data_IF_056471075440
#
_entry.id   IF_056471075440
#
_cell.length_a   1.000
_cell.length_b   1.000
_cell.length_c   1.000
_cell.angle_alpha   90.00
_cell.angle_beta   90.00
_cell.angle_gamma   90.00
#
_symmetry.space_group_name_H-M   'P 1'
#
loop_
_entity.id
_entity.type
_entity.pdbx_description
1 polymer ?
#
# COMPACT_ATOMS: atom_id res chain seq x y z
N UNK A 1 -23.26 52.49 54.00
CA UNK A 1 -22.98 52.79 52.48
C UNK A 1 -22.24 51.06 52.17
N UNK A 2 -22.74 50.30 51.48
CA UNK A 2 -23.06 48.83 51.31
C UNK A 2 -22.62 48.79 49.79
N UNK A 3 -21.07 48.47 49.92
CA UNK A 3 -21.12 47.62 47.95
C UNK A 3 -21.26 46.39 47.76
N UNK A 4 -22.30 46.47 46.57
CA UNK A 4 -22.32 44.79 46.53
C UNK A 4 -21.97 44.97 45.00
N UNK A 5 -20.83 43.69 45.58
CA UNK A 5 -20.16 43.42 44.47
C UNK A 5 -20.65 41.99 43.31
N UNK A 6 -21.56 42.49 42.22
CA UNK A 6 -21.87 41.67 41.65
C UNK A 6 -20.74 40.57 40.82
N UNK A 7 -20.79 39.09 40.98
CA UNK A 7 -20.24 38.35 40.63
C UNK A 7 -20.86 37.66 39.17
N UNK A 8 -20.23 38.02 38.12
CA UNK A 8 -21.16 37.31 36.87
C UNK A 8 -20.70 36.18 35.96
N UNK A 9 -21.04 35.05 36.39
CA UNK A 9 -20.32 33.76 35.77
C UNK A 9 -20.75 34.10 34.23
N UNK A 10 -19.61 33.70 34.19
CA UNK A 10 -19.49 33.05 32.21
C UNK A 10 -19.65 31.59 32.11
N UNK A 11 -20.75 31.27 31.93
CA UNK A 11 -21.13 30.18 31.56
C UNK A 11 -20.34 29.70 30.50
N UNK A 12 -19.00 29.12 30.12
CA UNK A 12 -18.32 28.33 28.76
C UNK A 12 -19.14 27.41 28.51
N UNK A 13 -20.32 27.51 27.38
CA UNK A 13 -21.18 26.22 26.40
C UNK A 13 -20.04 25.96 25.64
N UNK A 14 -19.29 24.43 26.17
CA UNK A 14 -18.84 23.71 25.43
C UNK A 14 -20.15 22.63 24.64
N UNK A 15 -19.50 23.54 23.34
CA UNK A 15 -20.63 22.81 21.74
C UNK A 15 -19.95 21.71 21.52
N UNK A 16 -20.33 20.53 22.79
CA UNK A 16 -20.17 19.07 21.91
C UNK A 16 -20.35 19.12 21.00
N UNK A 17 -19.22 18.39 19.78
CA UNK A 17 -19.49 17.84 18.42
C UNK A 17 -20.58 16.87 19.12
N UNK A 18 -21.92 16.49 18.54
CA UNK A 18 -22.53 15.16 18.49
C UNK A 18 -21.84 13.70 17.98
N UNK A 19 -21.58 12.80 18.58
CA UNK A 19 -21.41 11.58 18.86
C UNK A 19 -21.14 10.92 17.38
N UNK A 20 -22.60 11.64 17.44
CA UNK A 20 -23.07 11.04 15.69
C UNK A 20 -22.87 11.64 14.34
N UNK A 21 -22.26 12.65 14.71
CA UNK A 21 -21.42 13.28 13.89
C UNK A 21 -20.64 12.60 12.94
N UNK A 22 -20.19 12.41 14.19
CA UNK A 22 -18.27 11.59 14.01
C UNK A 22 -18.26 10.07 13.32
N UNK A 23 -19.31 9.32 14.14
CA UNK A 23 -19.31 7.88 13.71
C UNK A 23 -19.91 8.32 12.03
N UNK A 24 -21.05 9.24 11.58
CA UNK A 24 -21.31 9.20 10.19
C UNK A 24 -20.69 9.11 9.26
N UNK A 25 -19.34 10.45 9.88
CA UNK A 25 -18.09 11.27 8.75
C UNK A 25 -17.26 9.68 8.81
N UNK A 26 -16.95 8.89 10.09
CA UNK A 26 -16.10 7.40 9.22
C UNK A 26 -16.77 6.55 8.17
N UNK A 27 -18.03 6.46 8.55
CA UNK A 27 -18.85 5.58 7.66
C UNK A 27 -19.10 5.87 6.58
N UNK A 28 -19.17 7.02 6.53
CA UNK A 28 -19.31 7.89 4.93
C UNK A 28 -18.06 7.69 3.91
N UNK A 29 -16.51 7.87 4.93
CA UNK A 29 -15.21 7.62 3.99
C UNK A 29 -15.31 6.41 3.79
N UNK A 30 -15.43 5.37 4.63
CA UNK A 30 -15.23 4.12 5.00
C UNK A 30 -16.11 3.35 3.33
N UNK A 31 -17.39 3.74 3.23
CA UNK A 31 -18.29 3.70 2.17
C UNK A 31 -17.42 4.20 0.72
N UNK A 32 -16.61 5.67 0.78
CA UNK A 32 -16.31 6.25 -0.52
C UNK A 32 -15.25 5.28 -0.79
N UNK A 33 -14.10 4.67 0.12
CA UNK A 33 -12.81 3.98 -0.05
C UNK A 33 -13.51 2.62 -0.78
N UNK A 34 -14.27 1.68 -0.40
CA UNK A 34 -15.15 0.72 -0.63
C UNK A 34 -15.26 0.83 -2.54
N UNK A 35 -16.27 2.29 -2.71
CA UNK A 35 -16.75 2.07 -3.87
C UNK A 35 -15.53 2.57 -4.73
N UNK A 36 -13.96 3.30 -4.25
CA UNK A 36 -12.75 3.44 -5.07
C UNK A 36 -12.36 2.41 -5.19
N UNK A 37 -12.17 1.42 -4.74
CA UNK A 37 -11.40 0.08 -4.92
C UNK A 37 -12.52 -0.84 -5.50
N UNK A 38 -13.80 -1.08 -5.17
CA UNK A 38 -14.50 -1.64 -6.84
C UNK A 38 -14.09 -1.04 -8.11
N UNK A 39 -14.55 0.26 -8.07
CA UNK A 39 -13.84 1.13 -9.56
C UNK A 39 -12.89 0.80 -10.02
N UNK A 40 -11.67 0.34 -9.24
CA UNK A 40 -10.33 -0.07 -9.58
C UNK A 40 -10.03 -1.66 -9.33
N UNK A 41 -11.24 -2.42 -9.25
CA UNK A 41 -11.13 -3.71 -9.39
C UNK A 41 -11.64 -3.68 -10.79
N UNK A 42 -12.88 -2.67 -11.45
CA UNK A 42 -13.79 -2.83 -12.90
C UNK A 42 -12.66 -2.12 -13.45
N UNK A 43 -11.40 -1.95 -13.44
CA UNK A 43 -10.58 -1.17 -14.53
C UNK A 43 -9.94 -2.86 -15.24
N UNK A 44 -9.82 -3.58 -14.35
CA UNK A 44 -9.20 -5.51 -14.57
C UNK A 44 -7.80 -5.05 -15.30
N UNK A 45 -7.24 -4.62 -16.43
CA UNK A 45 -5.99 -4.67 -17.13
C UNK A 45 -5.48 -3.04 -17.05
N UNK A 46 -3.97 -3.29 -16.77
CA UNK A 46 -3.39 -1.94 -17.08
C UNK A 46 -1.95 -1.86 -17.40
N UNK A 47 -1.22 -0.79 -18.86
CA UNK A 47 -0.06 -0.78 -18.69
C UNK A 47 1.02 -0.12 -17.62
N UNK A 48 2.00 -1.19 -17.18
CA UNK A 48 3.21 -0.60 -16.48
C UNK A 48 4.22 -0.25 -17.07
N UNK A 49 4.84 0.97 -17.12
CA UNK A 49 5.84 1.54 -17.60
C UNK A 49 6.87 2.22 -16.76
N UNK A 50 7.76 1.48 -16.92
CA UNK A 50 9.17 1.50 -16.33
C UNK A 50 10.22 2.33 -17.45
N UNK A 51 10.12 3.55 -17.28
CA UNK A 51 10.88 4.29 -18.05
C UNK A 51 12.11 5.45 -17.58
N UNK A 52 13.28 5.15 -17.06
CA UNK A 52 13.97 5.96 -16.41
C UNK A 52 15.49 5.61 -16.99
N UNK A 53 16.42 5.92 -15.88
CA UNK A 53 18.08 6.18 -16.20
C UNK A 53 18.27 4.62 -16.39
N UNK A 54 17.88 3.55 -15.51
CA UNK A 54 17.79 2.42 -15.97
C UNK A 54 17.41 2.05 -17.38
N UNK A 55 17.26 2.62 -18.10
CA UNK A 55 16.99 2.08 -19.54
C UNK A 55 17.96 2.35 -20.15
N UNK A 56 18.94 2.87 -19.93
CA UNK A 56 20.16 3.17 -20.72
C UNK A 56 21.14 2.64 -19.68
N UNK A 57 21.18 2.01 -18.71
CA UNK A 57 22.17 0.75 -18.48
C UNK A 57 21.64 -0.64 -18.78
N UNK A 58 23.12 -1.35 -17.59
CA UNK A 58 22.93 -2.61 -17.76
C UNK A 58 22.06 -3.60 -17.15
N UNK A 59 21.37 -3.19 -15.94
CA UNK A 59 20.78 -3.67 -14.90
C UNK A 59 19.42 -3.05 -14.70
N UNK A 60 18.38 -3.33 -13.97
CA UNK A 60 17.17 -2.33 -13.48
C UNK A 60 17.73 -1.37 -12.50
N UNK A 61 18.90 -1.37 -11.79
CA UNK A 61 19.76 -0.94 -10.85
C UNK A 61 20.15 0.06 -11.34
N UNK A 62 20.22 1.43 -11.52
CA UNK A 62 21.29 2.80 -12.12
C UNK A 62 22.46 3.04 -11.02
N UNK A 63 23.60 3.05 -11.92
CA UNK A 63 24.29 3.37 -10.66
C UNK A 63 23.51 5.18 -9.62
N UNK A 64 23.95 5.29 -8.44
CA UNK A 64 23.71 6.67 -8.38
C UNK A 64 24.39 7.84 -8.70
N UNK A 65 25.35 7.41 -9.19
CA UNK A 65 26.01 8.86 -9.47
C UNK A 65 26.11 9.09 -11.30
N UNK A 66 25.03 8.24 -11.73
CA UNK A 66 25.17 8.45 -13.36
C UNK A 66 24.30 9.65 -13.10
N UNK A 67 25.42 10.38 -14.44
CA UNK A 67 24.60 11.75 -14.93
C UNK A 67 23.52 11.54 -15.82
N UNK A 68 22.25 12.76 -15.44
CA UNK A 68 21.41 13.15 -16.26
C UNK A 68 21.79 13.24 -17.86
N UNK A 69 22.89 13.45 -18.54
CA UNK A 69 22.73 13.54 -19.52
C UNK A 69 23.02 12.11 -20.51
N UNK A 70 22.93 10.78 -19.50
CA UNK A 70 22.61 9.28 -20.35
C UNK A 70 21.10 10.19 -20.66
N UNK A 71 20.72 10.26 -20.20
CA UNK A 71 18.83 10.51 -20.21
C UNK A 71 18.14 11.04 -21.15
N UNK A 72 18.83 10.75 -22.72
CA UNK A 72 18.67 11.68 -23.91
C UNK A 72 17.63 10.66 -24.89
N UNK A 73 16.50 10.41 -24.77
CA UNK A 73 15.51 10.09 -25.92
C UNK A 73 15.12 11.10 -26.97
N UNK A 74 15.90 10.33 -28.28
CA UNK A 74 15.39 11.00 -29.84
C UNK A 74 13.86 10.87 -29.82
N UNK A 75 12.64 10.42 -29.72
CA UNK A 75 11.78 9.96 -30.70
C UNK A 75 10.91 9.79 -29.47
N UNK A 76 10.97 10.34 -28.19
CA UNK A 76 9.93 9.94 -26.97
C UNK A 76 8.43 10.40 -27.18
N UNK A 77 7.29 9.60 -27.76
CA UNK A 77 6.20 9.45 -28.15
C UNK A 77 5.21 9.15 -26.94
N UNK A 78 4.84 9.17 -26.21
CA UNK A 78 3.38 8.64 -25.16
C UNK A 78 2.62 8.47 -25.89
N UNK A 79 2.07 9.24 -27.28
CA UNK A 79 0.40 8.81 -27.54
C UNK A 79 1.05 7.38 -28.30
N UNK A 80 2.31 6.78 -28.77
CA UNK A 80 2.24 5.59 -29.20
C UNK A 80 1.99 4.51 -27.88
N UNK A 81 2.63 5.30 -26.75
CA UNK A 81 2.46 4.55 -25.39
C UNK A 81 1.15 4.34 -25.17
N UNK A 82 0.34 5.35 -25.14
CA UNK A 82 -1.20 4.88 -25.37
C UNK A 82 -2.06 4.85 -25.84
N UNK A 83 -2.20 4.91 -27.14
CA UNK A 83 -2.46 3.91 -28.41
C UNK A 83 -1.60 2.18 -28.27
N UNK A 84 -0.64 1.61 -27.85
CA UNK A 84 -0.59 0.34 -27.16
C UNK A 84 -1.04 0.01 -26.48
N UNK A 85 -1.25 1.07 -25.00
CA UNK A 85 -2.24 0.55 -24.66
C UNK A 85 -3.76 0.09 -24.91
N UNK A 86 -4.03 0.84 -25.33
CA UNK A 86 -5.57 0.73 -26.33
C UNK A 86 -5.64 -0.44 -27.03
N UNK A 87 -5.05 -0.87 -27.45
CA UNK A 87 -4.50 -1.91 -28.44
C UNK A 87 -4.53 -3.11 -28.01
N UNK A 88 -4.46 -3.53 -26.40
CA UNK A 88 -4.20 -4.26 -25.74
C UNK A 88 -5.35 -4.77 -24.22
N UNK A 89 -6.58 -3.33 -24.86
CA UNK A 89 -7.75 -3.22 -23.89
C UNK A 89 -7.49 -2.69 -22.68
N UNK A 90 -6.57 -2.11 -22.41
CA UNK A 90 -6.11 -1.96 -21.06
C UNK A 90 -7.20 -0.46 -21.11
N UNK A 91 -7.29 -0.52 -19.59
CA UNK A 91 -8.15 0.29 -18.93
C UNK A 91 -7.52 2.03 -18.63
N UNK A 92 -6.19 1.62 -18.19
CA UNK A 92 -5.25 2.72 -17.53
C UNK A 92 -3.98 2.59 -17.50
N UNK A 93 -2.81 3.54 -17.52
CA UNK A 93 -1.64 3.77 -17.59
C UNK A 93 -0.99 3.70 -15.70
N UNK A 94 0.36 3.30 -15.78
CA UNK A 94 1.36 3.55 -14.47
C UNK A 94 2.66 3.79 -14.82
N UNK A 95 2.81 5.55 -14.95
CA UNK A 95 4.24 5.78 -15.04
C UNK A 95 5.27 5.13 -13.93
N UNK A 96 6.50 4.88 -13.99
CA UNK A 96 7.89 5.12 -12.90
C UNK A 96 7.93 6.32 -12.88
N UNK A 97 7.36 7.60 -12.28
CA UNK A 97 8.28 9.31 -11.98
C UNK A 97 9.71 8.90 -11.46
N UNK A 98 9.78 8.44 -10.60
CA UNK A 98 11.02 8.63 -10.05
C UNK A 98 11.10 6.84 -9.50
N UNK A 99 12.14 5.87 -9.79
CA UNK A 99 12.96 4.75 -9.63
C UNK A 99 13.86 4.97 -8.17
N UNK A 100 14.12 3.51 -7.96
CA UNK A 100 15.61 3.94 -6.84
C UNK A 100 16.87 4.47 -6.85
N UNK A 101 16.88 4.94 -8.32
CA UNK A 101 17.80 5.69 -8.16
C UNK A 101 18.01 7.33 -7.98
N UNK A 102 16.33 7.49 -8.12
CA UNK A 102 16.08 8.81 -7.36
C UNK A 102 16.03 9.75 -8.78
N UNK A 103 15.93 9.67 -10.43
CA UNK A 103 16.22 10.20 -11.05
C UNK A 103 15.05 11.02 -11.24
N UNK A 104 14.17 11.66 -11.27
CA UNK A 104 13.16 12.62 -11.37
C UNK A 104 12.87 12.51 -13.33
N UNK A 105 11.78 12.59 -13.72
CA UNK A 105 11.30 12.33 -14.96
C UNK A 105 10.22 13.75 -15.03
N UNK A 106 9.93 14.55 -14.00
CA UNK A 106 9.41 15.86 -14.01
C UNK A 106 10.30 16.99 -13.81
N UNK A 107 9.38 18.33 -14.40
CA UNK A 107 9.84 19.17 -14.00
C UNK A 107 9.83 19.61 -12.22
N UNK A 108 10.82 18.70 -11.45
CA UNK A 108 10.64 18.60 -9.92
C UNK A 108 11.16 20.14 -9.39
N UNK A 109 11.05 21.00 -8.25
CA UNK A 109 11.81 21.69 -7.96
C UNK A 109 12.70 21.42 -6.94
N UNK A 110 12.32 19.87 -6.41
CA UNK A 110 13.05 19.47 -5.30
C UNK A 110 14.70 18.89 -4.91
N UNK A 111 14.88 18.72 -6.30
CA UNK A 111 16.38 18.38 -6.85
C UNK A 111 16.50 18.76 -8.13
N UNK A 112 18.14 18.73 -8.35
CA UNK A 112 19.03 19.03 -10.00
C UNK A 112 18.94 17.39 -10.55
N UNK A 113 18.24 16.43 -10.02
CA UNK A 113 18.78 15.26 -10.86
C UNK A 113 17.27 14.77 -11.45
N UNK A 114 17.19 15.76 -12.31
CA UNK A 114 15.95 15.47 -12.64
C UNK A 114 16.03 15.63 -14.50
N UNK A 115 14.82 15.33 -15.59
CA UNK A 115 14.78 15.56 -16.82
C UNK A 115 15.03 16.78 -17.05
N UNK A 116 14.47 17.75 -16.86
CA UNK A 116 15.06 19.25 -17.15
C UNK A 116 16.51 19.41 -17.63
N UNK A 117 17.31 19.18 -16.15
CA UNK A 117 18.83 19.07 -16.55
C UNK A 117 19.39 17.73 -17.36
N UNK A 118 18.67 17.07 -17.93
CA UNK A 118 18.87 16.27 -18.84
C UNK A 118 19.27 16.84 -20.65
N UNK A 119 19.71 16.25 -22.02
CA UNK A 119 19.89 16.74 -22.62
C UNK A 119 18.21 17.06 -23.65
N UNK A 120 17.20 15.95 -22.85
CA UNK A 120 16.02 15.73 -23.36
C UNK A 120 15.36 17.21 -23.11
N UNK A 121 15.52 17.60 -21.79
CA UNK A 121 14.62 18.82 -21.53
C UNK A 121 12.89 19.18 -21.39
N UNK A 122 12.22 17.91 -21.07
CA UNK A 122 11.11 18.23 -21.03
C UNK A 122 10.21 17.41 -20.17
N UNK A 123 9.20 17.88 -19.45
CA UNK A 123 8.32 17.07 -18.68
C UNK A 123 7.72 15.62 -19.36
N UNK A 124 8.47 14.33 -19.28
CA UNK A 124 7.64 13.32 -19.29
C UNK A 124 6.34 12.65 -18.45
N UNK A 125 6.22 13.24 -17.54
CA UNK A 125 4.54 12.72 -16.83
C UNK A 125 3.56 13.85 -17.44
N UNK A 126 4.38 14.64 -17.68
CA UNK A 126 3.19 15.79 -18.52
C UNK A 126 2.27 15.11 -19.34
N UNK A 127 3.70 14.81 -20.68
CA UNK A 127 3.02 14.49 -21.55
C UNK A 127 2.69 12.80 -21.62
N UNK A 128 2.85 12.25 -20.51
CA UNK A 128 1.97 10.54 -20.33
C UNK A 128 1.01 10.82 -20.06
N UNK A 129 1.17 12.07 -19.08
CA UNK A 129 -0.69 12.43 -18.43
C UNK A 129 -1.97 12.73 -19.44
N UNK A 130 -1.30 13.52 -20.38
CA UNK A 130 -2.12 13.85 -21.78
C UNK A 130 -2.30 13.37 -22.31
N UNK A 131 -1.26 12.32 -22.89
CA UNK A 131 -1.45 11.30 -24.04
C UNK A 131 -2.19 10.28 -23.51
N UNK A 132 -2.54 9.51 -22.43
CA UNK A 132 -3.12 8.31 -22.11
C UNK A 132 -5.07 9.31 -21.61
N UNK A 133 -5.26 10.41 -20.71
CA UNK A 133 -6.52 10.89 -20.57
C UNK A 133 -7.04 11.27 -22.22
N UNK A 134 -6.18 11.61 -22.96
CA UNK A 134 -6.62 11.71 -24.72
C UNK A 134 -6.99 10.49 -25.28
N UNK A 135 -6.33 9.64 -25.02
CA UNK A 135 -7.05 8.43 -25.32
C UNK A 135 -8.10 7.37 -24.36
N UNK A 136 -8.87 8.62 -23.36
CA UNK A 136 -9.56 7.54 -22.27
C UNK A 136 -9.37 6.90 -21.41
N UNK A 137 -8.03 6.87 -21.00
CA UNK A 137 -7.36 6.05 -20.09
C UNK A 137 -7.07 6.78 -18.85
N UNK A 138 -7.14 5.83 -17.78
CA UNK A 138 -6.79 6.17 -16.33
C UNK A 138 -5.29 6.89 -16.12
N UNK A 139 -5.16 7.68 -15.25
CA UNK A 139 -3.29 7.94 -15.17
C UNK A 139 -2.97 7.40 -13.87
N UNK A 140 -1.82 6.83 -13.75
CA UNK A 140 -1.47 6.19 -12.31
C UNK A 140 -0.07 6.25 -12.42
N UNK A 141 0.76 6.59 -11.10
CA UNK A 141 1.85 7.12 -11.12
C UNK A 141 2.32 5.76 -10.14
N UNK A 142 3.85 5.65 -10.01
CA UNK A 142 4.88 5.14 -9.48
C UNK A 142 5.74 5.74 -9.05
N UNK A 143 6.02 5.60 -7.39
CA UNK A 143 7.30 6.72 -7.04
C UNK A 143 7.85 5.59 -6.00
N UNK A 144 9.37 5.82 -6.17
CA UNK A 144 9.93 5.09 -5.00
C UNK A 144 10.50 5.89 -3.78
N UNK A 145 10.49 5.63 -2.35
CA UNK A 145 10.92 5.90 -1.36
C UNK A 145 12.58 5.69 -1.55
N UNK A 146 13.01 4.59 -2.15
CA UNK A 146 14.58 4.20 -2.23
C UNK A 146 14.69 5.28 -3.21
N UNK A 147 15.72 6.31 -2.29
CA UNK A 147 16.61 7.38 -3.41
C UNK A 147 18.41 6.82 -3.34
N UNK A 148 18.74 6.37 -4.10
CA UNK A 148 20.11 5.84 -3.87
C UNK A 148 21.16 7.24 -4.17
N UNK A 149 20.61 8.26 -4.68
CA UNK A 149 21.83 9.62 -5.49
C UNK A 149 21.44 10.53 -4.01
N UNK A 150 20.35 10.75 -3.42
CA UNK A 150 20.54 11.30 -1.93
C UNK A 150 20.56 10.71 -1.11
N UNK A 151 20.88 9.53 -0.86
CA UNK A 151 21.41 8.63 0.07
C UNK A 151 20.06 8.58 1.07
N UNK A 152 18.99 8.68 0.34
CA UNK A 152 17.73 7.96 1.17
C UNK A 152 18.10 6.59 1.72
N UNK A 153 17.76 6.15 2.43
CA UNK A 153 18.06 4.62 3.34
C UNK A 153 17.95 4.58 4.81
N UNK A 154 18.05 3.22 5.18
CA UNK A 154 17.73 2.56 6.72
C UNK A 154 19.23 3.53 6.79
N UNK A 155 18.92 3.92 8.32
CA UNK A 155 19.86 5.06 8.34
C UNK A 155 20.66 6.43 8.28
N UNK A 156 19.99 6.33 7.04
CA UNK A 156 20.48 7.54 6.88
C UNK A 156 19.04 8.57 6.68
N UNK A 157 17.84 8.09 6.62
CA UNK A 157 16.82 9.21 6.50
C UNK A 157 17.09 9.72 7.62
N UNK A 158 16.65 11.71 6.92
CA UNK A 158 16.88 12.44 7.56
C UNK A 158 15.16 13.44 7.57
N UNK A 159 15.11 14.25 8.42
CA UNK A 159 13.20 15.39 7.95
C UNK A 159 13.42 15.54 6.82
N UNK A 160 14.81 16.44 6.41
CA UNK A 160 14.91 16.92 5.12
C UNK A 160 14.59 15.81 3.94
N UNK A 161 14.78 14.50 3.91
CA UNK A 161 14.47 13.67 2.92
C UNK A 161 12.92 13.61 2.92
N UNK A 162 12.68 13.45 4.27
CA UNK A 162 11.04 13.68 4.08
C UNK A 162 10.21 14.49 3.58
N UNK A 163 10.64 15.64 3.68
CA UNK A 163 10.47 16.69 3.19
C UNK A 163 10.57 16.69 2.01
N UNK A 164 11.74 16.24 1.16
CA UNK A 164 11.81 15.63 -0.32
C UNK A 164 10.97 15.35 -0.70
N UNK A 165 10.25 13.78 0.06
CA UNK A 165 9.55 12.72 -0.41
C UNK A 165 7.87 13.39 -0.38
N UNK A 166 7.94 14.50 0.69
CA UNK A 166 6.38 15.19 0.55
C UNK A 166 6.27 16.18 0.00
N UNK A 167 7.04 16.77 -0.92
CA UNK A 167 7.51 18.18 -1.86
C UNK A 167 7.36 17.38 -3.21
N UNK A 168 7.79 16.69 -3.19
CA UNK A 168 8.07 15.27 -4.89
C UNK A 168 6.44 14.77 -5.22
N UNK A 169 5.72 14.31 -4.03
CA UNK A 169 4.25 13.50 -3.66
C UNK A 169 3.34 14.98 -4.33
N UNK A 170 3.35 16.02 -3.64
CA UNK A 170 2.55 17.48 -4.04
C UNK A 170 2.71 17.55 -5.01
N UNK A 171 3.91 17.91 -5.68
CA UNK A 171 4.28 18.73 -7.29
C UNK A 171 3.20 17.56 -8.04
N UNK A 172 3.49 15.78 -7.97
CA UNK A 172 2.99 14.80 -8.80
C UNK A 172 1.39 14.57 -8.43
N UNK A 173 0.96 15.42 -7.49
CA UNK A 173 -0.73 15.50 -7.42
C UNK A 173 -1.22 16.40 -7.17
N UNK A 174 -0.81 17.71 -7.60
CA UNK A 174 -1.53 18.85 -8.26
C UNK A 174 -1.25 19.31 -9.53
N UNK A 175 0.00 18.61 -10.12
CA UNK A 175 0.22 19.81 -11.50
C UNK A 175 -0.16 18.35 -12.80
N UNK A 176 -0.33 17.48 -12.32
CA UNK A 176 -1.05 16.75 -13.32
C UNK A 176 -2.40 15.91 -13.68
N UNK A 177 -3.22 16.70 -12.82
CA UNK A 177 -5.06 16.55 -12.86
C UNK A 177 -5.08 15.24 -11.87
N UNK A 178 -6.47 14.94 -11.98
CA UNK A 178 -6.56 13.48 -11.83
C UNK A 178 -5.52 12.33 -11.42
N UNK A 179 -5.43 11.33 -10.12
CA UNK A 179 -4.47 10.24 -10.55
C UNK A 179 -5.03 9.76 -9.60
N UNK A 180 -5.59 8.04 -10.66
CA UNK A 180 -6.57 7.42 -9.80
C UNK A 180 -6.08 6.28 -8.77
N UNK A 181 -4.81 6.62 -8.65
CA UNK A 181 -3.69 5.53 -7.90
C UNK A 181 -2.43 6.39 -8.26
N UNK A 182 -1.76 5.91 -6.75
CA UNK A 182 -0.33 6.20 -6.27
C UNK A 182 0.39 5.11 -6.35
N UNK A 183 1.26 4.01 -6.79
CA UNK A 183 2.23 3.32 -6.47
C UNK A 183 3.33 3.61 -5.74
N UNK A 184 3.60 3.50 -4.68
CA UNK A 184 4.74 3.65 -3.70
C UNK A 184 5.82 2.28 -3.28
N UNK A 185 6.68 2.35 -3.70
CA UNK A 185 7.38 1.30 -3.38
C UNK A 185 8.70 1.36 -2.37
N UNK A 186 9.22 0.60 -1.73
CA UNK A 186 10.31 0.14 -1.16
C UNK A 186 10.00 0.61 0.32
N UNK A 187 8.87 0.42 0.93
CA UNK A 187 8.86 0.00 2.32
C UNK A 187 8.87 -0.81 2.67
N UNK A 188 9.69 -1.23 3.62
CA UNK A 188 9.69 -2.61 4.06
C UNK A 188 10.39 -4.08 2.77
N UNK A 189 10.49 -3.68 1.57
CA UNK A 189 11.35 -4.70 1.00
C UNK A 189 12.75 -5.26 1.07
N UNK A 190 12.91 -6.32 1.26
CA UNK A 190 14.28 -6.92 1.56
C UNK A 190 15.59 -6.10 0.84
N UNK A 191 15.38 -5.59 0.07
CA UNK A 191 16.68 -5.09 -0.64
C UNK A 191 16.53 -2.91 -0.39
N UNK A 192 15.44 -2.59 -0.10
CA UNK A 192 15.74 -1.59 0.52
C UNK A 192 15.81 -1.12 2.23
N UNK A 193 15.09 -1.73 2.71
CA UNK A 193 14.62 -1.88 4.68
C UNK A 193 14.54 -0.95 4.97
N UNK A 194 13.68 0.00 4.62
CA UNK A 194 13.18 1.04 4.63
C UNK A 194 11.88 0.86 5.19
N UNK A 195 11.45 1.12 6.59
CA UNK A 195 10.31 0.58 7.80
C UNK A 195 9.35 1.75 7.34
N UNK A 196 7.91 1.37 8.05
CA UNK A 196 7.07 2.64 7.41
C UNK A 196 7.22 3.15 8.76
N UNK A 197 8.33 3.64 9.76
CA UNK A 197 8.25 3.84 10.80
C UNK A 197 9.53 5.51 10.35
N UNK A 198 10.94 4.53 9.68
CA UNK A 198 11.97 5.50 8.87
C UNK A 198 11.42 6.65 7.70
N UNK A 199 10.26 6.10 6.83
CA UNK A 199 9.46 6.77 6.24
C UNK A 199 8.04 6.76 6.65
N UNK A 200 7.39 7.56 7.34
CA UNK A 200 5.92 7.54 8.10
C UNK A 200 4.71 7.12 7.43
N UNK A 201 4.49 6.21 7.13
CA UNK A 201 3.19 6.06 5.97
C UNK A 201 1.79 6.77 6.24
N UNK A 202 1.88 6.64 7.72
CA UNK A 202 0.32 7.47 7.78
C UNK A 202 0.65 8.85 7.38
N UNK A 203 1.65 9.24 7.39
CA UNK A 203 1.63 11.05 7.22
C UNK A 203 1.82 11.22 5.50
N UNK A 204 2.26 9.90 4.99
CA UNK A 204 2.08 9.94 3.76
C UNK A 204 0.88 9.40 2.70
N UNK A 205 0.40 8.93 3.57
CA UNK A 205 -1.33 8.49 3.36
C UNK A 205 -2.10 9.62 3.53
N UNK A 206 -1.94 10.43 4.63
CA UNK A 206 -2.74 11.84 4.97
C UNK A 206 -2.42 12.85 3.91
N UNK A 207 -0.83 13.13 3.35
CA UNK A 207 -0.64 13.87 2.43
C UNK A 207 -1.72 13.53 1.21
N UNK A 208 -1.47 11.97 0.96
CA UNK A 208 -2.25 11.69 -0.43
C UNK A 208 -3.56 12.20 -0.62
N UNK A 209 -4.48 11.61 1.04
CA UNK A 209 -5.50 12.05 0.57
C UNK A 209 -6.27 13.36 1.44
N UNK A 210 -5.26 14.40 1.65
CA UNK A 210 -5.36 15.70 1.41
C UNK A 210 -5.63 16.30 0.16
N UNK A 211 -4.49 16.20 -0.64
CA UNK A 211 -5.11 16.53 -2.16
C UNK A 211 -5.70 16.30 -2.73
N UNK A 212 -5.60 14.82 -2.88
CA UNK A 212 -6.82 13.76 -3.98
C UNK A 212 -7.29 12.82 -2.94
N UNK A 213 -8.27 13.20 -2.54
CA UNK A 213 -9.42 12.31 -1.86
C UNK A 213 -9.43 10.61 -2.31
N UNK A 214 -9.73 11.22 -4.03
CA UNK A 214 -10.09 9.82 -4.48
C UNK A 214 -9.04 8.77 -4.90
N UNK A 215 -7.50 9.04 -4.99
CA UNK A 215 -6.50 8.89 -5.10
C UNK A 215 -6.20 7.53 -4.23
N UNK A 216 -6.17 6.37 -4.79
CA UNK A 216 -5.76 5.43 -4.00
C UNK A 216 -4.56 5.04 -3.78
N UNK A 217 -3.84 4.56 -2.85
CA UNK A 217 -2.77 4.77 -2.18
C UNK A 217 -2.24 3.39 -2.16
N UNK A 218 -1.00 2.68 -3.00
CA UNK A 218 -0.52 1.47 -2.91
C UNK A 218 0.64 1.21 -2.56
N UNK A 219 0.73 0.40 -1.45
CA UNK A 219 2.26 -0.02 -0.80
C UNK A 219 2.80 -1.13 -1.99
N UNK A 220 3.91 -1.44 -2.74
CA UNK A 220 4.06 -2.47 -3.84
C UNK A 220 4.61 -3.92 -3.47
N UNK A 221 5.04 -3.58 -1.94
CA UNK A 221 5.73 -4.68 -1.04
C UNK A 221 4.81 -5.10 0.07
N UNK A 222 3.18 -4.69 0.22
CA UNK A 222 2.58 -5.00 0.93
C UNK A 222 2.08 -6.51 1.00
N UNK A 223 2.80 -7.52 0.12
CA UNK A 223 2.03 -8.51 0.13
C UNK A 223 2.68 -9.73 1.04
N UNK A 224 3.48 -9.01 1.90
CA UNK A 224 3.71 -10.00 2.95
C UNK A 224 3.35 -9.89 4.26
N UNK A 225 2.07 -9.11 4.20
CA UNK A 225 1.11 -9.32 5.39
C UNK A 225 -0.07 -10.27 5.13
N UNK A 226 -0.86 -11.14 5.81
CA UNK A 226 -1.85 -12.07 5.56
C UNK A 226 -2.75 -11.25 4.55
N UNK A 227 -3.45 -12.09 3.21
CA UNK A 227 -4.44 -11.58 2.39
C UNK A 227 -5.78 -11.79 2.81
N UNK A 228 -5.81 -11.45 4.14
CA UNK A 228 -7.72 -11.66 4.83
C UNK A 228 -7.53 -10.09 5.26
N UNK A 229 -6.76 -8.94 5.55
CA UNK A 229 -6.76 -7.74 5.81
C UNK A 229 -5.95 -6.89 4.64
N UNK A 230 -5.90 -5.74 4.91
CA UNK A 230 -5.07 -3.93 4.46
C UNK A 230 -4.23 -3.74 5.51
N UNK A 231 -2.99 -4.08 5.44
CA UNK A 231 -2.18 -3.28 5.86
C UNK A 231 -1.23 -2.36 4.89
N UNK A 232 -1.41 -0.77 5.79
CA UNK A 232 -0.30 -0.14 4.61
C UNK A 232 -0.61 0.25 3.34
N UNK A 233 -2.00 -0.27 2.76
CA UNK A 233 -2.20 0.28 1.59
C UNK A 233 -3.51 -0.23 1.20
N UNK A 234 -4.42 0.94 0.16
CA UNK A 234 -5.65 0.54 -0.31
C UNK A 234 -5.83 -0.38 -1.22
N UNK A 235 -4.85 -0.97 -1.81
CA UNK A 235 -5.16 -2.18 -2.63
C UNK A 235 -3.98 -3.00 -2.36
N UNK A 236 -4.18 -4.45 -2.22
CA UNK A 236 -3.05 -5.60 -2.03
C UNK A 236 -2.20 -5.56 -3.15
N UNK A 237 -0.94 -5.59 -3.04
CA UNK A 237 0.19 -5.27 -4.35
C UNK A 237 0.48 -7.04 -4.55
N UNK A 238 1.33 -7.40 -5.92
CA UNK A 238 1.80 -8.95 -5.81
C UNK A 238 2.68 -8.93 -6.76
N UNK A 239 3.50 -8.69 -6.95
CA UNK A 239 4.85 -8.69 -7.72
C UNK A 239 5.05 -10.08 -7.93
N UNK A 240 4.91 -10.75 -8.94
CA UNK A 240 5.19 -12.15 -9.10
C UNK A 240 6.42 -12.59 -9.30
N UNK A 241 7.50 -11.51 -10.09
CA UNK A 241 9.15 -11.60 -10.60
C UNK A 241 9.51 -11.71 -9.53
N UNK A 242 9.08 -11.22 -8.24
CA UNK A 242 9.67 -11.21 -6.68
C UNK A 242 8.68 -12.74 -5.61
N UNK A 243 8.22 -13.60 -6.48
CA UNK A 243 7.57 -14.37 -5.92
C UNK A 243 6.58 -14.63 -5.28
N UNK A 244 5.85 -13.43 -5.38
CA UNK A 244 4.37 -12.64 -4.74
C UNK A 244 3.29 -13.32 -5.58
N UNK A 245 2.64 -14.33 -5.11
CA UNK A 245 1.62 -14.56 -5.90
C UNK A 245 0.33 -14.64 -5.26
N UNK A 246 -1.04 -13.93 -5.86
CA UNK A 246 -2.35 -13.98 -5.11
C UNK A 246 -2.84 -15.31 -5.32
N UNK A 247 -3.48 -15.76 -4.31
CA UNK A 247 -4.20 -16.93 -4.13
C UNK A 247 -5.88 -16.60 -5.22
N UNK A 248 -5.79 -16.90 -6.57
CA UNK A 248 -6.80 -16.94 -7.38
C UNK A 248 -8.29 -17.38 -6.74
N UNK A 249 -8.06 -18.58 -6.16
CA UNK A 249 -9.11 -19.10 -5.44
C UNK A 249 -9.52 -18.43 -4.45
N UNK A 250 -8.80 -18.13 -3.00
CA UNK A 250 -9.19 -17.60 -1.80
C UNK A 250 -9.48 -15.96 -1.66
N UNK A 251 -8.79 -14.99 -2.71
CA UNK A 251 -8.56 -13.35 -2.57
C UNK A 251 -9.96 -13.09 -1.95
N UNK A 252 -10.08 -11.88 -1.39
CA UNK A 252 -11.00 -11.56 -1.62
C UNK A 252 -11.29 -10.30 -0.65
N UNK A 253 -9.75 -9.64 -1.61
CA UNK A 253 -9.19 -7.88 -1.22
C UNK A 253 -9.19 -7.49 -2.69
N UNK A 254 -9.57 -5.88 -2.92
CA UNK A 254 -9.20 -4.77 -3.83
C UNK A 254 -7.52 -5.83 -4.24
N UNK A 255 -7.23 -6.15 -5.07
CA UNK A 255 -5.34 -6.24 -5.70
C UNK A 255 -5.36 -6.11 -6.92
N UNK A 256 -3.82 -5.92 -6.96
CA UNK A 256 -2.71 -5.77 -8.21
C UNK A 256 -1.88 -7.07 -8.21
N UNK A 257 -1.75 -7.29 -9.50
CA UNK A 257 -0.34 -8.12 -9.73
C UNK A 257 0.09 -7.86 -10.74
N UNK A 258 1.58 -7.54 -10.64
CA UNK A 258 2.40 -6.80 -11.76
C UNK A 258 3.55 -8.18 -11.98
N UNK A 259 3.41 -8.06 -13.41
CA UNK A 259 4.54 -8.72 -14.07
C UNK A 259 5.15 -7.93 -15.46
N UNK A 260 6.66 -8.40 -15.65
CA UNK A 260 6.78 -7.62 -17.03
C UNK A 260 7.03 -8.78 -18.29
N UNK A 261 6.29 -7.92 -19.18
CA UNK A 261 6.04 -8.89 -20.93
C UNK A 261 7.70 -9.20 -21.25
N UNK A 262 8.61 -8.69 -20.76
CA UNK A 262 9.82 -9.28 -21.32
C UNK A 262 10.57 -9.91 -19.62
N UNK A 263 12.11 -9.99 -19.85
CA UNK A 263 12.31 -10.42 -18.54
C UNK A 263 12.98 -9.63 -17.57
N UNK A 264 13.03 -8.36 -17.88
CA UNK A 264 13.68 -7.12 -16.99
C UNK A 264 12.11 -6.28 -16.99
N UNK A 265 12.73 -5.05 -16.02
CA UNK A 265 11.85 -4.22 -15.44
C UNK A 265 11.77 -3.17 -16.81
N UNK A 266 13.25 -2.97 -16.53
CA UNK A 266 13.47 -1.76 -17.75
C UNK A 266 13.92 -2.42 -18.99
N UNK A 267 14.20 -1.66 -20.00
CA UNK A 267 14.23 -2.12 -21.76
C UNK A 267 15.86 -2.56 -21.48
N UNK A 268 16.32 -3.40 -22.22
CA UNK A 268 17.57 -3.75 -22.73
C UNK A 268 17.60 -3.97 -23.85
N UNK A 269 18.83 -3.63 -24.51
CA UNK A 269 19.37 -3.78 -26.03
C UNK A 269 18.98 -5.20 -26.35
N UNK A 270 18.58 -6.28 -25.96
CA UNK A 270 18.33 -7.48 -26.32
C UNK A 270 17.01 -7.71 -26.58
N UNK A 271 16.55 -6.57 -26.32
CA UNK A 271 14.13 -6.66 -26.18
C UNK A 271 13.88 -6.94 -27.51
N UNK A 272 14.57 -5.74 -28.36
CA UNK A 272 14.03 -6.50 -30.05
C UNK A 272 13.75 -7.29 -30.60
N UNK A 273 15.11 -8.32 -30.09
CA UNK A 273 15.07 -9.82 -30.52
C UNK A 273 14.74 -10.59 -29.77
N UNK A 274 14.85 -10.42 -28.24
CA UNK A 274 14.36 -11.68 -27.08
C UNK A 274 13.12 -11.92 -27.78
N UNK A 275 12.73 -13.08 -26.63
CA UNK A 275 11.15 -13.37 -26.69
C UNK A 275 10.57 -12.95 -26.41
N UNK A 276 9.09 -12.21 -26.26
CA UNK A 276 8.35 -11.52 -25.33
C UNK A 276 7.24 -13.13 -24.91
N UNK A 277 6.81 -12.33 -23.55
CA UNK A 277 5.35 -13.44 -23.46
C UNK A 277 4.42 -13.95 -24.13
N UNK A 278 3.99 -14.96 -24.25
CA UNK A 278 2.71 -15.30 -25.13
C UNK A 278 1.96 -14.64 -24.49
N UNK A 279 0.92 -14.32 -25.76
CA UNK A 279 -0.39 -13.75 -25.28
C UNK A 279 -1.61 -14.17 -24.62
N UNK A 280 -1.46 -15.37 -25.13
CA UNK A 280 -2.56 -16.55 -24.81
C UNK A 280 -2.52 -16.68 -23.42
N UNK A 281 -0.75 -17.20 -22.51
CA UNK A 281 -0.83 -17.52 -21.92
C UNK A 281 -0.71 -16.38 -20.49
N UNK A 282 -0.66 -15.14 -20.91
CA UNK A 282 -0.96 -13.74 -20.03
C UNK A 282 -2.20 -13.22 -19.99
N UNK A 283 -3.25 -13.99 -21.17
CA UNK A 283 -4.97 -13.92 -20.65
C UNK A 283 -5.24 -14.88 -20.07
N UNK A 284 -4.52 -16.21 -20.34
CA UNK A 284 -5.55 -17.56 -19.68
C UNK A 284 -5.00 -17.39 -18.29
N UNK A 285 -3.62 -17.23 -18.15
CA UNK A 285 -3.44 -17.54 -16.93
C UNK A 285 -3.41 -16.86 -15.97
N UNK A 286 -3.32 -15.50 -16.45
CA UNK A 286 -2.95 -14.37 -15.01
C UNK A 286 -4.32 -13.27 -15.32
N UNK A 287 -4.61 -12.89 -16.50
CA UNK A 287 -5.71 -11.88 -16.90
C UNK A 287 -6.98 -12.04 -15.92
N UNK A 288 -7.34 -12.80 -17.18
CA UNK A 288 -8.87 -13.21 -16.75
C UNK A 288 -9.17 -14.00 -15.17
N UNK A 289 -8.13 -14.89 -14.69
CA UNK A 289 -8.53 -15.63 -13.57
C UNK A 289 -8.15 -14.67 -11.86
N UNK A 290 -6.80 -13.36 -12.80
CA UNK A 290 -6.67 -12.43 -11.96
C UNK A 290 -7.93 -11.54 -11.33
N UNK A 291 -8.92 -11.15 -12.49
CA UNK A 291 -10.04 -10.22 -12.78
C UNK A 291 -11.05 -11.24 -12.06
N UNK A 292 -11.19 -12.32 -12.06
CA UNK A 292 -12.43 -13.14 -11.12
C UNK A 292 -11.85 -12.94 -9.60
N UNK A 293 -10.76 -12.94 -9.36
CA UNK A 293 -10.31 -12.99 -8.16
C UNK A 293 -10.04 -11.53 -7.33
N UNK A 294 -11.01 -10.60 -7.67
CA UNK A 294 -10.99 -8.83 -7.48
C UNK A 294 -9.67 -8.50 -7.24
N UNK A 295 -8.66 -9.11 -8.41
CA UNK A 295 -7.18 -8.19 -8.72
C UNK A 295 -7.26 -7.39 -10.15
N UNK A 296 -6.60 -6.42 -10.25
CA UNK A 296 -6.27 -6.21 -11.10
C UNK A 296 -4.89 -6.65 -11.96
N UNK A 297 -4.52 -6.68 -12.84
CA UNK A 297 -3.40 -7.30 -13.50
C UNK A 297 -2.81 -5.82 -14.26
N UNK A 298 -1.68 -5.48 -14.01
CA UNK A 298 -0.73 -4.19 -14.59
C UNK A 298 0.64 -5.13 -15.20
N UNK A 299 0.80 -4.90 -16.06
CA UNK A 299 1.61 -5.99 -17.44
C UNK A 299 2.84 -4.41 -17.51
N UNK A 300 4.38 -4.61 -17.41
CA UNK A 300 4.96 -4.05 -17.25
C UNK A 300 5.70 -3.82 -19.17
N UNK A 301 5.68 -2.85 -19.32
CA UNK A 301 6.00 -3.15 -21.03
C UNK A 301 6.84 -1.20 -21.14
N UNK A 302 8.00 -2.07 -20.89
CA UNK A 302 9.14 -0.65 -21.18
C UNK A 302 9.59 -0.07 -22.47
N UNK A 303 9.73 1.15 -22.67
CA UNK A 303 10.26 1.78 -23.48
C UNK A 303 11.49 1.66 -23.46
N UNK A 304 12.37 1.88 -24.93
CA UNK A 304 13.50 1.46 -25.51
C UNK A 304 14.10 3.07 -25.04
N UNK A 305 15.02 3.13 -25.56
CA UNK A 305 16.27 4.03 -25.36
C UNK A 305 15.80 5.56 -26.19
N UNK A 306 15.28 5.54 -27.32
CA UNK A 306 14.30 6.64 -28.08
C UNK A 306 13.09 6.59 -27.58
N UNK A 307 12.76 6.27 -26.27
CA UNK A 307 11.58 6.63 -26.00
C UNK A 307 10.02 5.72 -26.73
N UNK A 308 10.39 4.48 -27.32
CA UNK A 308 9.12 4.08 -28.13
C UNK A 308 9.19 2.70 -27.76
N UNK A 309 7.83 2.28 -27.62
CA UNK A 309 7.49 1.08 -27.08
C UNK A 309 8.10 -0.03 -28.58
N UNK A 310 8.79 -0.82 -28.94
CA UNK A 310 9.14 -1.72 -29.38
C UNK A 310 8.17 -2.96 -30.51
N UNK A 311 8.31 -3.09 -31.67
CA UNK A 311 7.35 -3.08 -32.55
C UNK A 311 6.87 -4.82 -32.07
N UNK A 312 8.21 -5.79 -31.72
CA UNK A 312 7.50 -7.09 -31.73
C UNK A 312 6.39 -7.28 -30.16
N UNK A 313 6.83 -6.04 -29.13
CA UNK A 313 5.92 -5.76 -28.26
C UNK A 313 4.67 -5.11 -28.35
N UNK A 314 4.64 -4.11 -29.40
CA UNK A 314 3.39 -3.93 -29.67
C UNK A 314 2.42 -5.01 -30.27
N UNK A 315 3.29 -6.06 -31.18
CA UNK A 315 2.61 -6.84 -31.92
C UNK A 315 1.66 -7.79 -31.13
N UNK A 316 2.24 -8.00 -29.59
CA UNK A 316 1.69 -8.95 -28.96
C UNK A 316 0.66 -8.21 -27.60
N UNK A 317 0.80 -6.54 -27.64
CA UNK A 317 -0.44 -6.17 -27.24
C UNK A 317 -1.34 -6.27 -28.14
N UNK A 318 -1.68 -6.17 -29.51
CA UNK A 318 -2.81 -6.54 -30.58
C UNK A 318 -3.16 -7.88 -29.96
N UNK A 319 -1.87 -8.65 -29.72
CA UNK A 319 -2.45 -9.84 -29.79
C UNK A 319 -3.35 -10.58 -28.71
N UNK A 320 -3.30 -9.45 -27.39
CA UNK A 320 -3.76 -9.45 -26.02
C UNK A 320 -5.20 -9.05 -26.41
N UNK A 321 -5.08 -7.74 -27.28
CA UNK A 321 -6.63 -7.28 -27.49
C UNK A 321 -7.07 -7.72 -28.22
N UNK A 322 -7.22 -8.82 -29.06
CA UNK A 322 -7.92 -9.96 -29.56
C UNK A 322 -8.39 -11.23 -28.68
N UNK A 323 -7.41 -11.48 -27.79
CA UNK A 323 -7.72 -12.51 -26.61
C UNK A 323 -8.59 -11.92 -25.34
N UNK A 324 -8.55 -11.21 -25.23
CA UNK A 324 -9.31 -10.39 -23.88
C UNK A 324 -10.10 -9.47 -24.29
N UNK A 325 -11.31 -9.86 -24.11
CA UNK A 325 -12.94 -8.80 -23.51
C UNK A 325 -12.25 -8.26 -22.25
N UNK A 326 -12.94 -7.47 -21.64
CA UNK A 326 -12.99 -6.54 -20.48
C UNK A 326 -14.23 -7.10 -20.01
N UNK A 327 -14.13 -7.92 -18.79
CA UNK A 327 -16.24 -8.25 -18.51
C UNK A 327 -17.13 -7.41 -18.37
N UNK A 328 -18.04 -7.66 -18.90
CA UNK A 328 -19.19 -6.62 -18.83
C UNK A 328 -19.60 -6.34 -17.34
N UNK A 329 -19.20 -6.99 -16.28
CA UNK A 329 -19.77 -7.39 -15.03
C UNK A 329 -18.53 -7.82 -14.54
N UNK A 330 -17.73 -6.88 -13.22
CA UNK A 330 -17.07 -7.48 -12.76
C UNK A 330 -17.93 -7.98 -11.48
N UNK A 331 -16.87 -9.22 -10.85
CA UNK A 331 -17.60 -9.48 -9.51
C UNK A 331 -17.66 -8.36 -8.14
N UNK A 332 -18.37 -8.22 -7.15
CA UNK A 332 -19.17 -7.61 -6.54
C UNK A 332 -17.79 -7.79 -5.58
N UNK A 333 -17.05 -6.52 -4.90
CA UNK A 333 -16.46 -7.36 -4.49
C UNK A 333 -16.28 -7.12 -2.25
N UNK A 334 -16.05 -8.30 -1.76
CA UNK A 334 -16.87 -8.40 -0.51
C UNK A 334 -16.42 -7.02 0.38
N UNK A 335 -17.19 -7.00 1.60
CA UNK A 335 -16.91 -5.84 2.33
C UNK A 335 -16.03 -6.42 3.07
N UNK A 336 -14.75 -4.98 3.49
CA UNK A 336 -13.75 -5.60 3.80
C UNK A 336 -13.33 -4.50 5.15
N UNK A 337 -12.58 -4.76 5.88
CA UNK A 337 -12.60 -3.56 7.20
C UNK A 337 -11.92 -1.86 6.86
N UNK A 338 -11.35 -2.45 5.72
CA UNK A 338 -10.15 -0.78 5.09
C UNK A 338 -8.76 -1.20 5.52
N UNK A 339 -7.80 -0.75 5.23
CA UNK A 339 -6.61 -0.53 5.45
C UNK A 339 -6.47 -0.03 7.20
N UNK A 340 -5.55 -0.87 7.27
CA UNK A 340 -4.55 0.00 9.07
C UNK A 340 -3.43 0.64 8.36
N UNK A 341 -3.56 1.91 8.86
CA UNK A 341 -2.42 2.59 8.36
C UNK A 341 -1.48 3.45 9.29
N UNK A 342 -1.83 2.76 10.28
CA UNK A 342 -0.84 3.47 11.49
C UNK A 342 0.20 2.41 11.85
N UNK A 343 1.37 2.89 12.23
CA UNK A 343 2.31 1.96 13.45
C UNK A 343 2.04 1.15 14.15
N UNK A 344 2.16 -0.22 14.03
CA UNK A 344 1.79 -1.14 15.59
C UNK A 344 2.43 -0.59 16.88
N UNK A 345 1.67 -0.84 17.58
CA UNK A 345 2.46 0.17 18.44
C UNK A 345 2.75 -1.05 19.67
N UNK A 346 2.29 -1.99 19.55
CA UNK A 346 2.71 -3.11 20.22
C UNK A 346 4.02 -4.23 19.54
N UNK A 347 4.52 -3.41 18.66
CA UNK A 347 5.88 -4.11 17.77
C UNK A 347 6.96 -4.44 18.89
N UNK A 348 7.69 -5.85 19.32
CA UNK A 348 8.65 -5.98 19.94
C UNK A 348 8.23 -5.24 20.94
N UNK A 349 7.40 -5.21 21.96
CA UNK A 349 7.22 -4.88 23.34
C UNK A 349 7.33 -5.90 23.99
N UNK A 350 7.52 -5.66 25.10
CA UNK A 350 7.10 -7.21 26.30
C UNK A 350 6.01 -7.65 25.97
N UNK A 351 5.75 -9.09 26.06
CA UNK A 351 5.00 -9.97 26.04
C UNK A 351 4.80 -10.10 27.43
N UNK A 352 3.45 -11.02 28.03
CA UNK A 352 3.47 -11.95 29.17
C UNK A 352 2.02 -12.86 28.64
N UNK A 353 1.93 -14.15 29.00
CA UNK A 353 1.08 -14.71 29.18
C UNK A 353 -0.10 -15.87 29.81
N UNK A 354 -0.94 -16.44 29.82
CA UNK A 354 -1.00 -17.34 31.09
C UNK A 354 -0.40 -18.42 31.08
N UNK A 355 0.27 -18.81 29.88
CA UNK A 355 1.33 -20.10 29.94
C UNK A 355 1.94 -19.93 28.26
N UNK A 356 2.99 -20.38 28.69
CA UNK A 356 4.13 -20.79 26.89
C UNK A 356 5.21 -21.82 27.49
N UNK A 357 5.28 -22.84 26.73
CA UNK A 357 6.02 -23.58 26.37
C UNK A 357 7.85 -23.29 26.63
N UNK A 358 7.82 -22.16 25.96
CA UNK A 358 9.23 -21.24 26.05
C UNK A 358 9.08 -20.16 26.55
N UNK A 359 10.02 -19.77 26.95
CA UNK A 359 9.69 -18.08 27.69
C UNK A 359 9.62 -17.01 26.52
N UNK A 360 10.38 -17.29 25.19
CA UNK A 360 10.14 -16.55 23.97
C UNK A 360 9.15 -16.47 23.05
N UNK A 361 8.39 -17.70 23.64
CA UNK A 361 6.75 -18.09 22.72
C UNK A 361 6.17 -16.75 22.33
N UNK A 362 5.99 -15.99 23.74
CA UNK A 362 4.75 -14.68 23.52
C UNK A 362 5.27 -13.33 22.98
N UNK A 363 6.64 -13.81 23.03
CA UNK A 363 6.99 -12.43 21.73
C UNK A 363 7.08 -12.23 20.52
N UNK A 364 6.37 -14.08 20.14
CA UNK A 364 6.32 -14.55 18.42
C UNK A 364 4.52 -13.14 18.72
N UNK A 365 4.03 -12.97 19.27
CA UNK A 365 2.86 -12.78 18.56
C UNK A 365 2.72 -11.18 18.48
N UNK A 366 3.73 -10.64 18.31
CA UNK A 366 4.00 -8.92 18.10
C UNK A 366 5.41 -8.79 17.76
N UNK A 367 5.99 -9.51 17.23
CA UNK A 367 7.28 -9.17 16.43
C UNK A 367 7.21 -9.04 14.65
N UNK A 368 5.74 -8.72 14.34
CA UNK A 368 5.45 -8.34 12.86
C UNK A 368 5.93 -9.56 11.83
N UNK A 369 6.15 -10.90 12.15
CA UNK A 369 6.45 -12.13 11.58
C UNK A 369 5.04 -13.15 11.31
N UNK A 370 4.23 -12.59 11.04
CA UNK A 370 3.19 -13.91 10.75
C UNK A 370 3.17 -15.36 10.33
N UNK A 371 4.42 -15.45 10.68
CA UNK A 371 4.80 -16.81 10.35
C UNK A 371 5.25 -18.07 11.67
N UNK A 372 5.58 -16.83 12.67
CA UNK A 372 5.48 -17.21 14.26
C UNK A 372 4.20 -16.90 14.60
N UNK A 373 4.28 -17.77 15.99
CA UNK A 373 3.21 -17.64 16.70
C UNK A 373 3.52 -17.69 18.05
N UNK A 374 2.33 -17.03 19.26
CA UNK A 374 2.58 -17.73 20.07
C UNK A 374 1.22 -18.77 20.82
N UNK A 375 1.79 -19.72 21.24
CA UNK A 375 0.28 -20.98 21.35
C UNK A 375 0.28 -21.45 22.66
N UNK A 376 -1.51 -21.22 23.13
CA UNK A 376 -1.46 -21.81 24.48
C UNK A 376 -1.48 -23.45 24.39
N UNK A 377 -1.41 -23.35 25.92
CA UNK A 377 -1.63 -25.21 26.70
C UNK A 377 -3.61 -25.37 25.81
N UNK A 378 -3.84 -26.79 25.67
CA UNK A 378 -5.07 -26.71 26.01
C UNK A 378 -5.45 -27.24 27.37
N UNK A 379 -4.76 -27.48 28.39
CA UNK A 379 -5.30 -27.43 29.43
C UNK A 379 -5.72 -26.19 30.09
N UNK A 380 -5.06 -25.01 29.41
CA UNK A 380 -5.61 -23.86 30.16
C UNK A 380 -7.13 -23.13 29.32
N UNK A 381 -7.76 -23.51 30.56
CA UNK A 381 -9.13 -23.30 30.16
C UNK A 381 -9.51 -22.06 29.94
N UNK A 382 -8.97 -20.71 30.22
CA UNK A 382 -8.73 -18.97 29.90
C UNK A 382 -7.74 -18.51 29.49
N UNK A 383 -7.30 -19.32 28.35
CA UNK A 383 -5.69 -19.14 27.73
C UNK A 383 -5.97 -17.61 27.66
N UNK A 384 -5.18 -15.99 27.85
CA UNK A 384 -4.72 -15.32 27.40
C UNK A 384 -3.27 -14.76 27.37
N UNK A 385 -3.34 -13.82 26.66
CA UNK A 385 -2.18 -13.21 26.38
C UNK A 385 -2.11 -11.60 26.38
N UNK A 386 -1.00 -10.61 26.45
CA UNK A 386 -1.08 -9.48 26.88
C UNK A 386 0.08 -8.72 26.58
N UNK A 387 0.00 -7.62 25.98
CA UNK A 387 1.19 -6.72 25.46
C UNK A 387 1.75 -5.63 26.50
N UNK A 388 2.52 -5.37 26.92
CA UNK A 388 2.71 -4.24 27.61
C UNK A 388 3.87 -2.73 26.76
N UNK A 389 2.72 -1.82 26.63
CA UNK A 389 3.31 -0.86 25.56
C UNK A 389 4.60 0.15 26.67
N UNK A 390 4.63 -0.36 27.75
CA UNK A 390 6.07 0.06 28.72
C UNK A 390 4.77 1.56 29.08
N UNK A 391 4.91 2.41 28.59
CA UNK A 391 4.06 3.50 28.77
C UNK A 391 2.36 3.65 28.52
N UNK A 392 1.96 4.45 29.07
CA UNK A 392 0.67 4.90 28.60
C UNK A 392 0.53 5.40 27.29
N UNK A 393 -0.47 4.80 26.46
CA UNK A 393 -0.77 5.30 25.24
C UNK A 393 -1.99 5.34 24.64
N UNK A 394 -2.20 6.46 23.57
CA UNK A 394 -3.79 6.39 22.82
C UNK A 394 -3.59 5.45 21.74
N UNK A 395 -4.84 4.47 21.29
CA UNK A 395 -5.16 3.68 20.41
C UNK A 395 -6.19 3.41 20.13
N UNK A 396 -6.74 3.09 18.86
CA UNK A 396 -8.66 2.95 18.80
C UNK A 396 -8.56 2.02 17.73
N UNK A 397 -7.61 1.15 17.41
CA UNK A 397 -7.67 -0.21 17.11
C UNK A 397 -6.83 -1.64 17.47
N UNK A 398 -6.94 -2.62 17.53
CA UNK A 398 -6.76 -3.81 17.79
C UNK A 398 -7.04 -4.69 16.70
N UNK A 399 -5.64 -5.01 16.19
CA UNK A 399 -5.90 -6.49 15.13
C UNK A 399 -5.20 -7.61 16.17
N UNK A 400 -6.30 -8.88 15.71
CA UNK A 400 -6.29 -10.24 16.18
C UNK A 400 -5.85 -11.09 14.84
N UNK A 401 -4.47 -11.60 14.76
CA UNK A 401 -4.45 -12.66 13.83
C UNK A 401 -3.82 -13.79 14.44
N UNK A 402 -4.92 -14.27 14.50
CA UNK A 402 -4.36 -16.44 14.73
C UNK A 402 -3.50 -16.55 13.19
N UNK A 403 -3.14 -17.82 14.07
CA UNK A 403 -1.90 -18.46 13.00
C UNK A 403 -2.50 -19.19 12.00
N UNK A 404 -3.45 -19.57 12.51
CA UNK A 404 -4.73 -20.22 11.31
C UNK A 404 -6.71 -20.14 11.98
N UNK A 405 -7.14 -20.12 11.13
CA UNK A 405 -8.50 -20.38 10.81
C UNK A 405 -9.20 -20.98 12.15
N UNK A 406 -10.01 -20.36 13.19
CA UNK A 406 -10.02 -21.25 14.13
C UNK A 406 -11.11 -20.50 14.74
N UNK A 407 -12.24 -21.17 15.43
CA UNK A 407 -13.57 -20.33 15.90
C UNK A 407 -13.41 -20.44 17.47
N UNK A 408 -12.97 -18.91 17.70
CA UNK A 408 -12.99 -19.13 19.25
C UNK A 408 -14.11 -17.46 19.87
N UNK A 409 -14.02 -17.79 21.18
CA UNK A 409 -14.79 -16.37 22.07
C UNK A 409 -13.50 -15.69 22.45
N UNK A 410 -13.77 -14.35 22.47
CA UNK A 410 -12.57 -13.79 23.27
C UNK A 410 -13.13 -12.34 23.76
N UNK A 411 -12.20 -11.95 25.07
CA UNK A 411 -12.42 -10.75 25.35
C UNK A 411 -10.96 -9.78 25.60
N UNK A 412 -11.02 -8.59 25.27
CA UNK A 412 -9.96 -7.59 25.31
C UNK A 412 -10.33 -6.58 26.22
N UNK A 413 -9.47 -6.53 26.67
CA UNK A 413 -9.30 -5.43 28.00
C UNK A 413 -8.03 -4.29 28.07
N UNK A 414 -8.20 -3.65 28.13
CA UNK A 414 -7.05 -2.64 28.39
C UNK A 414 -6.87 -2.04 29.92
N UNK A 415 -5.37 -1.67 30.57
CA UNK A 415 -4.90 -1.32 31.74
C UNK A 415 -4.50 -0.06 32.03
N UNK A 416 -5.64 0.74 32.53
CA UNK A 416 -5.08 1.97 32.64
C UNK A 416 -5.46 2.91 34.59
N UNK A 417 -4.91 3.45 34.65
CA UNK A 417 -5.10 3.81 35.98
C UNK A 417 -5.16 2.74 37.36
N UNK A 418 -4.03 1.75 37.12
CA UNK A 418 -3.72 0.68 37.72
C UNK A 418 -5.35 -0.17 37.85
N UNK A 419 -6.09 0.30 36.70
CA UNK A 419 -7.64 -1.06 36.48
C UNK A 419 -7.09 -2.12 35.17
N UNK A 420 -8.12 -2.85 35.19
CA UNK A 420 -8.77 -3.13 33.56
C UNK A 420 -10.04 -2.81 33.27
N UNK A 421 -9.74 -2.22 32.52
CA UNK A 421 -11.23 -1.89 31.33
C UNK A 421 -11.89 -2.76 30.64
N UNK A 422 -13.11 -3.13 30.20
CA UNK A 422 -13.13 -3.64 29.05
C UNK A 422 -13.56 -2.86 27.95
N UNK A 423 -12.70 -3.81 27.04
CA UNK A 423 -12.45 -3.16 25.43
C UNK A 423 -13.79 -3.24 24.21
N UNK A 424 -13.70 -4.67 24.34
CA UNK A 424 -14.48 -5.18 22.98
C UNK A 424 -14.43 -7.14 23.58
N UNK A 425 -15.57 -7.82 23.33
CA UNK A 425 -15.76 -9.17 23.15
C UNK A 425 -16.47 -9.52 22.30
N UNK A 426 -15.88 -10.63 21.50
CA UNK A 426 -16.99 -11.26 20.23
C UNK A 426 -16.30 -12.51 19.86
N UNK A 427 -16.76 -13.10 18.59
CA UNK A 427 -16.44 -14.67 18.15
C UNK A 427 -15.23 -14.39 17.32
N UNK A 428 -14.75 -14.52 17.21
CA UNK A 428 -13.01 -15.37 15.98
C UNK A 428 -13.77 -15.95 15.52
N UNK A 429 -14.15 -15.59 14.26
CA UNK A 429 -14.01 -17.19 12.73
C UNK A 429 -13.47 -17.11 11.25
N UNK A 430 -12.61 -15.70 11.47
CA UNK A 430 -11.74 -15.78 10.69
C UNK A 430 -10.40 -16.10 11.09
N UNK A 431 -9.35 -15.74 10.11
CA UNK A 431 -7.81 -15.73 10.27
C UNK A 431 -7.61 -14.31 11.33
N UNK A 432 -7.94 -13.13 10.83
CA UNK A 432 -7.73 -12.04 11.20
C UNK A 432 -8.94 -11.16 11.34
N UNK A 433 -8.78 -11.06 12.97
CA UNK A 433 -10.46 -9.97 13.20
C UNK A 433 -9.34 -8.47 13.71
N UNK A 434 -10.38 -7.77 12.76
CA UNK A 434 -10.00 -5.70 12.97
C UNK A 434 -10.89 -5.47 14.03
N UNK A 435 -10.45 -5.21 14.91
CA UNK A 435 -11.52 -4.54 16.06
C UNK A 435 -11.20 -2.72 16.05
N UNK A 436 -12.11 -2.29 15.54
CA UNK A 436 -12.34 -0.62 16.01
C UNK A 436 -13.21 0.13 17.30
N UNK A 437 -12.82 0.77 17.75
CA UNK A 437 -13.37 1.60 18.84
C UNK A 437 -13.05 3.06 19.21
N UNK A 438 -13.39 3.85 19.79
CA UNK A 438 -13.20 5.36 20.35
C UNK A 438 -11.50 5.01 20.79
N UNK A 439 -11.02 6.07 20.69
CA UNK A 439 -9.75 5.79 21.19
C UNK A 439 -9.65 6.33 22.51
N UNK A 440 -9.47 4.98 23.43
CA UNK A 440 -8.76 4.64 24.56
C UNK A 440 -7.35 5.37 24.85
N UNK A 441 -7.31 5.33 26.12
CA UNK A 441 -5.67 5.66 26.55
C UNK A 441 -4.97 4.45 27.68
N UNK A 442 -3.95 3.69 27.26
CA UNK A 442 -3.71 2.50 28.32
C UNK A 442 -2.26 2.28 27.99
N UNK A 443 -1.60 1.61 29.38
CA UNK A 443 -0.51 1.07 29.24
C UNK A 443 -0.16 -0.28 28.45
N UNK A 444 -1.33 -1.37 28.50
CA UNK A 444 -1.25 -2.71 28.23
C UNK A 444 -2.54 -3.12 27.67
N UNK A 445 -2.32 -3.98 26.84
CA UNK A 445 -3.70 -4.60 26.11
C UNK A 445 -3.76 -6.26 27.13
N UNK A 446 -4.82 -7.09 26.99
CA UNK A 446 -4.94 -8.23 26.98
C UNK A 446 -6.20 -8.38 26.10
N UNK A 447 -5.31 -10.31 25.39
CA UNK A 447 -6.73 -10.88 25.18
C UNK A 447 -7.33 -12.10 25.88
N UNK A 448 -8.34 -12.22 25.76
CA UNK A 448 -8.45 -13.58 26.70
C UNK A 448 -9.47 -14.21 25.91
N UNK A 449 -9.07 -15.93 26.09
CA UNK A 449 -10.16 -16.65 25.53
C UNK A 449 -11.21 -17.42 26.23
N UNK A 450 -12.27 -17.42 25.66
CA UNK A 450 -13.57 -17.89 26.89
C UNK A 450 -14.03 -19.29 26.61
N UNK A 451 -14.40 -19.65 25.29
CA UNK A 451 -14.51 -20.22 24.53
C UNK A 451 -14.23 -21.06 22.82
N UNK A 452 -13.59 -21.91 23.04
CA UNK A 452 -12.34 -22.45 22.07
C UNK A 452 -12.68 -24.20 21.73
N UNK A 453 -12.58 -24.45 20.45
CA UNK A 453 -12.64 -25.77 20.00
C UNK A 453 -11.04 -26.51 20.08
N UNK A 454 -10.05 -25.61 19.33
CA UNK A 454 -8.89 -25.85 19.63
C UNK A 454 -8.17 -24.76 20.14
N UNK A 455 -6.97 -24.86 20.38
CA UNK A 455 -6.01 -24.35 22.14
C UNK A 455 -5.76 -23.17 20.89
N UNK A 456 -6.24 -21.75 21.60
CA UNK A 456 -6.13 -20.34 20.67
C UNK A 456 -4.41 -20.08 20.00
N UNK A 457 -3.63 -19.31 19.20
CA UNK A 457 -2.80 -19.93 18.28
C UNK A 457 -2.41 -18.21 18.20
N UNK A 458 -1.67 -17.44 17.86
CA UNK A 458 -1.87 -16.08 17.77
C UNK A 458 -0.58 -15.21 17.16
N UNK A 459 -0.86 -15.21 15.57
CA UNK A 459 0.62 -14.79 14.92
C UNK A 459 0.98 -13.13 15.07
N UNK A 460 0.07 -12.56 15.48
CA UNK A 460 0.03 -11.39 15.87
C UNK A 460 -1.00 -10.39 16.56
N UNK A 461 -0.82 -10.01 17.82
CA UNK A 461 -1.69 -8.88 18.70
C UNK A 461 -1.23 -7.37 18.28
N UNK A 462 -1.64 -7.05 17.02
CA UNK A 462 -1.62 -5.42 16.82
C UNK A 462 -2.24 -4.52 16.94
N UNK A 463 -1.84 -3.23 18.04
CA UNK A 463 -2.31 -2.15 18.30
C UNK A 463 -2.22 -1.21 17.67
N UNK A 464 -2.94 0.28 17.65
CA UNK A 464 -2.89 1.19 16.56
C UNK A 464 -3.58 1.96 16.90
N UNK A 465 -3.32 3.48 16.38
CA UNK A 465 -3.96 4.54 16.53
C UNK A 465 -3.65 5.16 15.09
N UNK A 466 -4.95 4.54 15.17
CA UNK A 466 -5.46 5.55 13.70
C UNK A 466 -6.12 6.75 13.73
N UNK A 467 -5.79 7.41 12.63
CA UNK A 467 -6.48 8.81 12.28
C UNK A 467 -7.50 8.71 12.15
N UNK A 468 -8.85 9.22 11.89
CA UNK A 468 -9.94 8.71 11.68
C UNK A 468 -11.01 10.18 11.07
#
# INVERSE_FOLDING_TARGET
MKQILSVTAILMILSGIPETAFSQKTDNARKTLVSLQQQFVDLGFGMFIHYNIPTYGEDDWADPDASPAIFNPQKLNTDQWAEAAKSANMAYGCLTTKHHSGFAIWDTKTTDYNVMNSPYKKDIVAQYAASFRKQGLKVMLYYSILDTHHNLRPGKITPAHIKMIKDQLTELLTNYGEISALIIDGWDAPWSRISYDDVPFEEIYNLVKSIQPKCLLMDLNAAKYPSEALFYTDIKSYEQGAGQHISKESNKLPALSCLPINKYWFWKPSFPSAPVKNAGDLVNNNLIPFNKAYCNFILNVAPNRDGLIDENVISTLKEIGKLYKAPENHPELPANDGPVISSNLAKNRPANSSWGDDMMIMDFANNDNFKTSWNSNPAVKQPWLEIDMVKEMGFNTVVITSAKAATCNYKVDYFANNKWYPLAEGTQESRIKVLRFERVSGQKVRIKFTDFKEAPSIAELGIYNERR
#
